data_IF_829621844682
#
_entry.id   IF_829621844682
#
_cell.length_a   1.000
_cell.length_b   1.000
_cell.length_c   1.000
_cell.angle_alpha   90.00
_cell.angle_beta   90.00
_cell.angle_gamma   90.00
#
_symmetry.space_group_name_H-M   'P 1'
#
loop_
_entity.id
_entity.type
_entity.pdbx_description
1 polymer ?
#
# COMPACT_ATOMS: atom_id res chain seq x y z
N UNK A 1 -2.41 -4.10 16.10
CA UNK A 1 -0.53 -3.87 16.00
C UNK A 1 -0.32 -3.82 14.33
N UNK A 2 0.70 -2.74 13.99
CA UNK A 2 1.05 -2.46 13.07
C UNK A 2 3.04 -2.88 13.46
N UNK A 3 3.73 -3.04 11.96
CA UNK A 3 5.28 -2.81 12.08
C UNK A 3 5.74 -1.14 12.61
N UNK A 4 4.52 -0.57 11.64
CA UNK A 4 4.94 0.60 11.41
C UNK A 4 4.15 1.83 11.89
N UNK A 5 4.09 2.87 12.93
CA UNK A 5 3.63 3.63 13.06
C UNK A 5 2.48 4.40 11.46
N UNK A 6 1.04 4.50 12.24
CA UNK A 6 0.25 4.76 10.44
C UNK A 6 0.62 6.36 10.12
N UNK A 7 0.82 5.84 8.68
CA UNK A 7 1.18 7.51 8.02
C UNK A 7 0.04 8.38 8.28
N UNK A 8 0.58 9.40 8.52
CA UNK A 8 0.38 10.90 9.07
C UNK A 8 -1.65 11.46 7.95
N UNK A 9 -1.31 10.47 6.57
CA UNK A 9 -2.44 10.78 5.63
C UNK A 9 -3.34 10.04 5.99
N UNK A 10 -3.81 9.12 7.17
CA UNK A 10 -4.15 8.74 7.71
C UNK A 10 -4.95 8.75 9.26
N UNK A 11 -4.62 10.30 9.47
CA UNK A 11 -5.05 10.69 11.02
C UNK A 11 -6.29 11.16 11.18
N UNK A 12 -6.91 11.48 9.51
CA UNK A 12 -8.40 11.78 9.30
C UNK A 12 -9.40 10.34 9.81
N UNK A 13 -8.89 9.03 9.67
CA UNK A 13 -9.51 7.80 10.24
C UNK A 13 -10.38 7.88 11.89
N UNK A 14 -11.61 7.13 11.82
CA UNK A 14 -12.17 7.47 12.90
C UNK A 14 -11.17 6.04 13.43
N UNK A 15 -10.55 6.78 15.28
CA UNK A 15 -10.30 5.33 15.89
C UNK A 15 -8.60 4.98 15.64
N UNK A 16 -7.99 5.96 14.62
CA UNK A 16 -6.18 5.68 13.89
C UNK A 16 -5.69 6.01 15.63
N UNK A 17 -5.84 6.46 16.27
CA UNK A 17 -5.41 6.72 17.76
C UNK A 17 -5.39 5.80 18.80
N UNK A 18 -6.53 4.60 18.16
CA UNK A 18 -5.97 3.25 18.71
C UNK A 18 -5.16 2.20 18.22
N UNK A 19 -4.77 2.60 17.02
CA UNK A 19 -3.24 1.87 16.38
C UNK A 19 -2.02 2.28 17.23
N UNK A 20 -1.48 1.01 17.44
CA UNK A 20 -0.25 0.36 17.92
C UNK A 20 0.97 0.24 17.32
N UNK A 21 1.74 0.28 17.84
CA UNK A 21 3.24 -0.98 16.99
C UNK A 21 3.41 -1.42 17.56
N UNK A 22 3.09 -1.78 19.31
CA UNK A 22 3.70 -3.23 19.76
C UNK A 22 2.61 -3.78 20.51
N UNK A 23 2.57 -4.69 21.16
CA UNK A 23 1.51 -5.49 21.68
C UNK A 23 1.66 -5.37 22.98
N UNK A 24 0.77 -4.92 24.30
CA UNK A 24 0.80 -4.64 25.03
C UNK A 24 1.55 -5.89 25.85
N UNK A 25 2.38 -5.87 26.86
CA UNK A 25 2.28 -6.84 28.02
C UNK A 25 1.81 -7.89 28.70
N UNK A 26 0.37 -6.85 29.21
CA UNK A 26 -0.85 -7.34 29.70
C UNK A 26 -1.92 -7.98 28.59
N UNK A 27 -1.82 -7.85 27.47
CA UNK A 27 -2.82 -8.87 26.55
C UNK A 27 -2.27 -10.04 26.56
N UNK A 28 -3.58 -10.39 27.08
CA UNK A 28 -3.89 -12.25 26.93
C UNK A 28 -4.88 -12.51 25.86
N UNK A 29 -4.87 -12.64 24.21
CA UNK A 29 -5.71 -12.92 23.48
C UNK A 29 -6.19 -14.06 23.34
N UNK A 30 -7.01 -14.80 23.01
CA UNK A 30 -7.57 -15.89 22.56
C UNK A 30 -7.54 -15.96 21.12
N UNK A 31 -7.75 -14.85 20.03
CA UNK A 31 -7.44 -15.11 18.75
C UNK A 31 -6.43 -14.29 18.55
N UNK A 32 -5.67 -14.08 17.37
CA UNK A 32 -5.13 -12.94 16.97
C UNK A 32 -5.75 -13.32 15.56
N UNK A 33 -6.04 -12.12 14.69
CA UNK A 33 -6.45 -11.71 13.47
C UNK A 33 -5.58 -11.10 12.87
N UNK A 34 -4.87 -11.76 11.24
CA UNK A 34 -4.06 -10.97 10.38
C UNK A 34 -4.62 -10.75 9.57
N UNK A 35 -4.59 -9.52 9.13
CA UNK A 35 -5.47 -9.07 7.58
C UNK A 35 -4.48 -8.32 6.75
N UNK A 36 -4.90 -8.69 5.01
CA UNK A 36 -3.75 -8.12 4.57
C UNK A 36 -2.62 -8.15 4.45
N UNK A 37 -2.34 -9.59 3.89
CA UNK A 37 -1.04 -10.33 4.15
C UNK A 37 -0.86 -11.09 4.74
N UNK A 38 0.15 -12.49 4.68
CA UNK A 38 0.37 -13.57 4.87
C UNK A 38 1.08 -13.39 6.94
N UNK A 39 0.85 -14.37 7.59
CA UNK A 39 1.74 -14.49 9.18
C UNK A 39 3.26 -13.39 8.98
N UNK A 40 4.00 -13.98 8.31
CA UNK A 40 5.56 -13.91 8.06
C UNK A 40 5.57 -12.52 7.89
N UNK A 41 4.66 -11.26 6.96
CA UNK A 41 5.48 -10.56 6.40
C UNK A 41 4.76 -9.43 7.87
N UNK A 42 4.50 -10.03 8.82
CA UNK A 42 3.90 -8.96 9.91
C UNK A 42 5.10 -8.70 10.78
N UNK A 43 5.96 -9.03 10.21
CA UNK A 43 7.81 -8.52 10.62
C UNK A 43 7.85 -8.33 11.78
N UNK A 44 8.21 -7.55 12.15
CA UNK A 44 8.60 -6.91 13.75
C UNK A 44 7.71 -7.44 14.53
N UNK A 45 6.67 -6.98 14.46
CA UNK A 45 5.16 -7.60 15.17
C UNK A 45 5.60 -9.64 15.38
N UNK A 46 5.53 -10.44 14.25
CA UNK A 46 5.70 -11.56 14.59
C UNK A 46 6.95 -11.64 15.93
N UNK A 47 8.16 -11.23 15.37
CA UNK A 47 9.70 -11.39 15.73
C UNK A 47 9.58 -11.06 17.22
N UNK A 48 9.12 -9.83 17.90
CA UNK A 48 9.04 -9.56 19.10
C UNK A 48 7.71 -10.64 19.71
N UNK A 49 7.09 -10.63 19.33
CA UNK A 49 5.60 -11.68 20.14
C UNK A 49 5.98 -13.22 19.91
N UNK A 50 6.90 -13.75 19.15
CA UNK A 50 6.78 -15.01 18.54
C UNK A 50 6.34 -16.27 19.78
N UNK A 51 6.25 -16.06 20.70
CA UNK A 51 5.62 -16.97 21.89
C UNK A 51 4.02 -16.59 21.77
N UNK A 52 3.36 -15.91 21.64
CA UNK A 52 2.41 -15.11 21.11
C UNK A 52 1.65 -16.57 20.07
N UNK A 53 2.45 -16.19 18.78
CA UNK A 53 2.10 -16.11 17.91
C UNK A 53 2.21 -17.67 17.59
N UNK A 54 3.00 -18.30 18.62
CA UNK A 54 3.15 -19.95 18.74
C UNK A 54 1.86 -20.48 19.59
N UNK A 55 1.50 -19.72 20.53
CA UNK A 55 0.33 -20.31 21.25
C UNK A 55 -0.87 -19.52 21.40
N UNK A 56 -1.29 -18.87 20.42
CA UNK A 56 -2.64 -18.31 19.69
C UNK A 56 -2.65 -18.71 18.82
N UNK A 57 -4.37 -19.20 18.56
CA UNK A 57 -4.87 -19.69 16.99
C UNK A 57 -5.05 -18.43 16.54
N UNK A 58 -4.61 -18.50 15.10
CA UNK A 58 -4.62 -17.50 14.13
C UNK A 58 -5.53 -17.89 13.08
N UNK A 59 -6.28 -16.56 12.70
CA UNK A 59 -7.14 -16.28 11.14
C UNK A 59 -6.51 -15.11 11.01
N UNK A 60 -6.28 -15.63 9.20
CA UNK A 60 -5.72 -14.87 8.11
C UNK A 60 -6.75 -14.87 7.54
N UNK A 61 -7.01 -13.30 6.81
CA UNK A 61 -8.53 -12.42 6.24
C UNK A 61 -7.06 -11.64 4.83
N UNK A 62 -7.28 -12.30 3.68
CA UNK A 62 -6.23 -11.48 2.98
C UNK A 62 -6.81 -11.74 1.41
N UNK A 63 -6.08 -11.02 -0.01
CA UNK A 63 -6.61 -10.84 -0.99
C UNK A 63 -5.05 -11.36 -1.70
N UNK A 64 -3.94 -11.13 -1.24
CA UNK A 64 -2.80 -11.60 -1.83
C UNK A 64 -2.64 -12.96 -2.67
N UNK A 65 -2.68 -13.29 -3.94
CA UNK A 65 -2.23 -14.60 -4.81
C UNK A 65 -1.35 -15.01 -4.30
N UNK A 66 0.32 -14.10 -3.66
CA UNK A 66 1.25 -15.18 -2.78
C UNK A 66 0.74 -15.69 -1.86
N UNK A 67 -0.29 -15.43 -0.79
CA UNK A 67 -0.38 -15.82 0.28
C UNK A 67 -0.99 -17.30 0.20
N UNK A 68 -0.03 -18.28 0.85
CA UNK A 68 -0.75 -19.78 0.94
C UNK A 68 -1.81 -20.26 1.92
N UNK A 69 -1.95 -19.33 2.58
CA UNK A 69 -2.48 -19.41 3.85
C UNK A 69 -2.56 -20.62 4.75
N UNK A 70 -1.11 -20.69 4.84
CA UNK A 70 -0.56 -22.28 5.58
C UNK A 70 -0.32 -21.37 7.06
N UNK A 71 -0.37 -22.86 7.83
CA UNK A 71 0.16 -22.07 9.69
C UNK A 71 -0.73 -21.70 10.54
N UNK A 72 -1.85 -21.46 9.63
CA UNK A 72 -2.91 -20.68 10.92
C UNK A 72 -3.97 -21.42 11.15
N UNK A 73 -5.05 -21.05 12.18
CA UNK A 73 -6.33 -21.84 12.56
C UNK A 73 -7.13 -22.05 11.44
N UNK A 74 -7.18 -20.62 11.08
CA UNK A 74 -8.23 -20.67 9.47
C UNK A 74 -7.79 -19.51 8.87
N UNK A 75 -7.97 -19.54 7.26
CA UNK A 75 -7.70 -18.42 6.52
C UNK A 75 -8.80 -18.54 5.71
N UNK A 76 -9.26 -17.06 5.19
CA UNK A 76 -9.88 -16.67 3.91
C UNK A 76 -8.91 -16.02 2.73
N UNK A 77 -8.14 -16.81 2.00
CA UNK A 77 -7.38 -15.75 0.79
C UNK A 77 -8.75 -15.88 -0.34
N UNK A 78 -8.93 -14.97 -0.93
CA UNK A 78 -10.00 -14.65 -1.89
C UNK A 78 -8.87 -13.81 -3.15
N UNK A 79 -8.14 -14.09 -3.55
CA UNK A 79 -7.41 -13.39 -4.50
C UNK A 79 -7.96 -12.66 -5.30
N UNK A 80 -9.64 -12.53 -5.37
CA UNK A 80 -10.77 -11.97 -6.16
C UNK A 80 -11.33 -10.87 -5.73
N UNK A 81 -10.96 -10.82 -4.38
CA UNK A 81 -11.61 -9.33 -3.32
C UNK A 81 -10.44 -8.41 -4.08
N UNK A 82 -11.16 -7.36 -4.20
CA UNK A 82 -10.19 -6.09 -4.47
C UNK A 82 -9.36 -5.77 -3.41
N UNK A 83 -9.66 -5.77 -1.96
CA UNK A 83 -9.16 -5.22 -1.12
C UNK A 83 -9.40 -6.63 0.03
N UNK A 84 -8.65 -6.58 0.45
CA UNK A 84 -9.54 -7.36 2.21
C UNK A 84 -10.20 -6.64 2.92
N UNK A 85 -10.29 -5.67 2.73
CA UNK A 85 -11.99 -4.77 3.28
C UNK A 85 -13.15 -4.99 2.93
N UNK A 86 -12.90 -5.53 1.20
CA UNK A 86 -14.01 -6.29 0.51
C UNK A 86 -14.69 -7.01 1.61
N UNK A 87 -13.65 -8.47 1.69
CA UNK A 87 -14.04 -9.55 2.84
C UNK A 87 -14.19 -8.90 3.71
N UNK A 88 -13.78 -8.27 4.72
CA UNK A 88 -14.23 -8.14 6.18
C UNK A 88 -15.25 -6.99 5.84
N UNK A 89 -15.54 -6.59 4.84
CA UNK A 89 -17.31 -5.98 4.64
C UNK A 89 -17.90 -7.20 4.72
N UNK A 90 -18.27 -8.11 3.88
CA UNK A 90 -18.75 -9.01 3.57
C UNK A 90 -19.25 -10.23 5.13
N UNK A 91 -17.97 -9.66 5.56
CA UNK A 91 -18.00 -11.07 6.84
C UNK A 91 -18.46 -10.57 8.16
N UNK A 92 -18.44 -9.29 8.47
CA UNK A 92 -19.03 -8.32 9.55
C UNK A 92 -20.68 -8.57 9.46
N UNK A 93 -21.30 -8.70 8.65
CA UNK A 93 -22.90 -9.28 9.04
C UNK A 93 -22.89 -10.57 9.29
N UNK A 94 -22.19 -11.32 9.37
CA UNK A 94 -22.32 -13.38 9.71
C UNK A 94 -21.64 -12.71 11.18
N UNK A 95 -20.96 -12.13 11.91
CA UNK A 95 -20.90 -11.53 12.52
C UNK A 95 -21.55 -10.89 13.50
N UNK A 96 -22.68 -10.12 13.50
CA UNK A 96 -23.76 -9.64 13.93
C UNK A 96 -23.32 -8.22 14.02
N UNK A 97 -22.55 -7.86 13.17
CA UNK A 97 -22.11 -6.32 13.24
C UNK A 97 -22.64 -5.68 11.61
N UNK A 98 -23.48 -4.69 12.33
CA UNK A 98 -23.82 -3.72 10.88
C UNK A 98 -22.54 -2.93 10.30
N UNK A 99 -22.84 -2.23 8.91
CA UNK A 99 -21.95 -1.21 8.82
C UNK A 99 -21.81 -0.34 9.13
N UNK A 100 -23.00 0.27 9.41
CA UNK A 100 -23.42 1.41 9.86
C UNK A 100 -23.24 1.78 11.55
N UNK A 101 -22.25 0.85 12.23
CA UNK A 101 -22.00 0.56 13.83
C UNK A 101 -21.16 1.51 13.59
N UNK A 102 -21.07 2.00 15.13
CA UNK A 102 -20.42 3.17 15.37
C UNK A 102 -20.47 4.17 14.80
N UNK A 103 -21.60 4.50 14.24
CA UNK A 103 -21.96 6.06 13.39
C UNK A 103 -21.51 5.86 11.96
N UNK A 104 -20.93 5.24 11.61
CA UNK A 104 -20.25 4.71 10.31
C UNK A 104 -18.99 4.72 10.39
N UNK A 105 -18.43 4.80 11.65
CA UNK A 105 -17.00 4.61 11.34
C UNK A 105 -16.45 3.59 11.23
N UNK A 106 -17.11 2.34 10.77
CA UNK A 106 -16.25 0.92 9.93
C UNK A 106 -16.30 0.67 8.68
N UNK A 107 -17.70 1.54 8.63
CA UNK A 107 -18.14 1.46 6.89
C UNK A 107 -16.96 3.03 6.23
N UNK A 108 -16.43 3.85 7.11
CA UNK A 108 -15.30 4.99 6.68
C UNK A 108 -13.84 4.08 6.45
N UNK A 109 -13.58 3.71 7.41
CA UNK A 109 -12.92 2.56 7.56
C UNK A 109 -12.49 1.65 6.62
N UNK A 110 -13.54 0.52 5.93
CA UNK A 110 -13.54 -0.54 5.23
C UNK A 110 -13.32 0.50 3.54
N UNK A 111 -13.93 1.34 3.54
CA UNK A 111 -13.89 1.90 2.19
C UNK A 111 -13.10 2.73 2.13
N UNK A 112 -12.04 3.15 2.61
CA UNK A 112 -10.69 3.57 2.77
C UNK A 112 -9.76 2.43 2.34
N UNK A 113 -9.80 1.50 2.90
CA UNK A 113 -8.78 0.34 2.34
C UNK A 113 -9.50 0.46 0.91
N UNK A 114 -10.86 -0.39 0.48
CA UNK A 114 -10.95 -0.11 -0.86
C UNK A 114 -10.83 0.86 -1.92
N UNK A 115 -10.71 1.93 -1.51
CA UNK A 115 -10.32 3.27 -2.25
C UNK A 115 -8.99 2.76 -2.69
N UNK A 116 -8.37 2.44 -1.24
CA UNK A 116 -6.73 2.52 -1.73
C UNK A 116 -6.04 1.57 -2.69
N UNK A 117 -6.54 0.15 -2.98
CA UNK A 117 -6.34 -0.81 -3.11
C UNK A 117 -6.91 -0.90 -4.69
N UNK A 118 -7.99 -0.26 -4.62
CA UNK A 118 -8.73 0.06 -6.05
C UNK A 118 -7.93 1.80 -6.73
N UNK A 119 -7.08 2.89 -6.16
CA UNK A 119 -6.84 3.89 -6.97
C UNK A 119 -8.24 4.39 -7.04
N UNK A 120 -9.21 4.61 -5.98
CA UNK A 120 -10.57 4.99 -6.27
C UNK A 120 -11.33 4.48 -7.28
N UNK A 121 -11.16 3.18 -7.43
CA UNK A 121 -12.16 1.81 -8.33
C UNK A 121 -11.26 2.59 -9.84
N UNK A 122 -10.10 2.63 -10.34
CA UNK A 122 -9.91 2.81 -11.01
C UNK A 122 -8.76 1.52 -11.98
N UNK A 123 -8.50 0.67 -10.43
CA UNK A 123 -7.65 -0.57 -11.04
C UNK A 123 -8.49 -1.36 -11.56
N UNK A 124 -7.68 -2.37 -12.67
CA UNK A 124 -8.68 -3.58 -12.96
C UNK A 124 -9.15 -4.79 -11.92
N UNK A 125 -8.58 -4.78 -10.21
CA UNK A 125 -9.06 -5.51 -9.46
C UNK A 125 -10.97 -5.33 -9.21
N UNK A 126 -11.33 -3.67 -9.67
CA UNK A 126 -12.28 -3.52 -9.48
C UNK A 126 -13.63 -4.02 -10.25
N UNK A 127 -14.11 -5.45 -9.27
CA UNK A 127 -15.17 -5.88 -9.77
C UNK A 127 -16.68 -5.44 -9.55
N UNK A 128 -17.87 -5.81 -10.01
CA UNK A 128 -19.01 -5.63 -9.53
C UNK A 128 -19.49 -5.77 -8.33
N UNK A 129 -18.98 -7.02 -7.76
CA UNK A 129 -18.74 -7.00 -6.28
C UNK A 129 -18.22 -6.24 -5.43
N UNK A 130 -17.28 -5.34 -5.82
CA UNK A 130 -16.05 -4.77 -5.61
C UNK A 130 -17.23 -3.35 -4.94
N UNK A 131 -18.15 -2.81 -6.29
CA UNK A 131 -18.93 -1.87 -6.15
C UNK A 131 -19.85 -1.71 -5.96
N UNK A 132 -20.73 -3.21 -5.40
CA UNK A 132 -21.86 -3.42 -4.54
C UNK A 132 -21.70 -3.45 -3.19
N UNK A 133 -20.20 -3.61 -2.71
CA UNK A 133 -20.07 -3.52 -1.41
C UNK A 133 -19.46 -2.12 -1.00
N UNK A 134 -19.02 -1.26 -2.36
CA UNK A 134 -18.92 0.17 -1.78
C UNK A 134 -20.05 1.40 -2.19
N UNK A 135 -21.07 0.57 -2.26
CA UNK A 135 -22.59 1.27 -2.45
C UNK A 135 -23.13 0.97 -1.33
N UNK A 136 -22.90 -0.58 -0.41
CA UNK A 136 -23.03 -0.94 1.06
C UNK A 136 -22.43 0.24 2.05
N UNK A 137 -21.37 0.33 1.64
CA UNK A 137 -20.74 0.98 2.63
C UNK A 137 -21.12 2.87 2.42
N UNK A 138 -21.31 3.43 1.57
CA UNK A 138 -21.54 4.41 1.13
C UNK A 138 -23.12 4.70 2.17
N UNK A 139 -24.56 3.62 2.05
CA UNK A 139 -24.96 3.43 2.35
C UNK A 139 -25.12 3.73 4.13
N UNK A 140 -24.00 3.32 4.66
CA UNK A 140 -23.99 3.00 6.11
C UNK A 140 -22.79 4.10 6.43
N UNK A 141 -22.98 5.25 5.88
CA UNK A 141 -21.99 6.46 6.20
C UNK A 141 -20.88 7.02 5.62
N UNK A 142 -20.03 5.88 4.86
CA UNK A 142 -19.26 6.10 4.77
C UNK A 142 -18.99 7.53 2.97
N UNK A 143 -17.90 8.37 3.72
CA UNK A 143 -18.35 9.35 2.73
C UNK A 143 -16.85 9.35 2.02
N UNK A 144 -17.18 8.97 0.71
CA UNK A 144 -15.98 8.55 -0.65
C UNK A 144 -15.66 9.60 -1.20
N UNK A 145 -16.32 10.50 -1.09
CA UNK A 145 -15.57 12.06 -1.67
C UNK A 145 -14.40 12.96 -0.86
N UNK A 146 -14.72 12.24 0.20
CA UNK A 146 -13.67 12.61 1.20
C UNK A 146 -12.38 11.98 1.63
N UNK A 147 -13.04 10.66 1.66
CA UNK A 147 -11.72 9.56 1.62
C UNK A 147 -10.73 9.96 0.44
N UNK A 148 -11.26 9.85 -0.78
CA UNK A 148 -11.16 9.91 -1.87
C UNK A 148 -9.90 11.21 -2.44
N UNK A 149 -10.20 11.66 -1.80
CA UNK A 149 -10.09 13.65 -1.61
C UNK A 149 -8.54 13.69 -1.12
N UNK A 150 -8.39 12.76 0.42
CA UNK A 150 -7.70 12.96 1.90
C UNK A 150 -6.53 12.35 0.89
N UNK A 151 -6.51 10.62 0.67
CA UNK A 151 -5.52 9.74 -0.39
C UNK A 151 -5.17 10.75 -1.40
N UNK A 152 -5.97 10.73 -2.19
CA UNK A 152 -4.58 11.22 -3.58
C UNK A 152 -4.92 12.69 -3.92
N UNK A 153 -5.63 13.42 -3.54
CA UNK A 153 -5.56 14.63 -4.00
C UNK A 153 -5.45 15.64 -3.11
N UNK A 154 -4.95 15.71 -1.49
CA UNK A 154 -4.45 16.23 -0.71
C UNK A 154 -3.09 16.02 -0.45
N UNK A 155 -1.83 17.01 -0.77
CA UNK A 155 -1.10 16.58 -0.54
C UNK A 155 -0.65 18.07 0.23
N UNK A 156 0.75 17.77 1.39
CA UNK A 156 1.56 19.13 1.45
C UNK A 156 2.15 19.82 0.60
N UNK A 157 2.43 21.15 0.90
CA UNK A 157 3.15 21.92 -0.23
C UNK A 157 4.61 21.91 -0.89
N UNK A 158 5.02 20.97 0.41
CA UNK A 158 6.58 20.27 0.24
C UNK A 158 6.75 19.45 -0.75
N UNK A 159 5.51 18.46 -0.32
CA UNK A 159 5.57 17.23 -1.59
C UNK A 159 5.28 17.41 -3.04
N UNK A 160 4.15 18.90 -3.00
CA UNK A 160 4.13 19.26 -4.56
C UNK A 160 5.27 19.89 -4.81
N UNK A 161 5.93 20.72 -4.58
CA UNK A 161 7.49 21.35 -4.85
C UNK A 161 8.60 20.10 -5.21
N UNK A 162 8.85 19.69 -4.20
CA UNK A 162 9.35 17.75 -4.59
C UNK A 162 9.14 17.19 -5.85
N UNK A 163 7.68 16.90 -6.01
CA UNK A 163 7.25 16.53 -7.29
C UNK A 163 7.58 17.40 -8.50
N UNK A 164 7.20 18.41 -8.36
CA UNK A 164 7.69 19.72 -9.90
C UNK A 164 8.89 19.33 -10.22
N UNK A 165 10.08 19.22 -9.22
CA UNK A 165 11.66 19.36 -8.72
C UNK A 165 11.29 18.06 -10.02
N UNK A 166 11.20 17.13 -9.18
CA UNK A 166 11.34 15.56 -9.51
C UNK A 166 11.21 15.55 -11.28
N UNK A 167 9.65 16.00 -11.58
CA UNK A 167 9.07 15.79 -12.83
C UNK A 167 9.82 16.65 -13.74
N UNK A 168 10.08 17.65 -13.23
CA UNK A 168 11.18 18.78 -14.08
C UNK A 168 12.58 18.22 -15.15
N UNK A 169 13.11 16.78 -14.51
CA UNK A 169 13.84 16.50 -15.46
C UNK A 169 13.50 14.92 -15.10
N UNK A 170 12.46 15.07 -15.92
CA UNK A 170 11.72 13.24 -16.38
C UNK A 170 12.85 13.30 -17.56
N UNK A 171 13.26 11.74 -17.88
CA UNK A 171 14.04 11.21 -19.13
C UNK A 171 12.94 10.05 -19.49
N UNK A 172 13.37 10.00 -21.18
CA UNK A 172 12.61 9.07 -21.52
C UNK A 172 13.48 8.67 -22.56
N UNK A 173 13.47 7.06 -23.00
CA UNK A 173 14.18 6.55 -23.88
C UNK A 173 14.13 6.75 -25.39
N UNK A 174 14.90 6.62 -26.27
CA UNK A 174 14.78 7.23 -27.62
C UNK A 174 13.15 6.93 -28.31
N UNK A 175 12.86 5.42 -27.68
CA UNK A 175 11.12 5.34 -28.70
C UNK A 175 9.91 5.46 -27.36
N UNK A 176 10.52 6.29 -26.18
CA UNK A 176 9.54 7.04 -25.55
C UNK A 176 8.82 5.86 -24.96
N UNK A 177 9.73 4.48 -24.56
CA UNK A 177 8.75 3.24 -23.70
C UNK A 177 9.45 2.80 -22.19
N UNK A 178 10.28 3.79 -22.41
CA UNK A 178 10.73 3.77 -20.86
C UNK A 178 11.31 5.30 -20.09
N UNK A 179 10.57 5.75 -19.05
CA UNK A 179 10.72 6.83 -18.40
C UNK A 179 11.23 6.97 -17.57
N UNK A 180 12.23 7.41 -16.49
CA UNK A 180 12.60 7.32 -15.40
C UNK A 180 12.73 8.81 -15.33
N UNK A 181 12.98 8.95 -13.58
CA UNK A 181 13.20 10.01 -13.05
C UNK A 181 14.43 9.92 -11.78
N UNK A 182 14.91 11.23 -10.92
CA UNK A 182 15.76 10.52 -10.22
C UNK A 182 15.50 12.03 -8.93
N UNK A 183 15.50 11.31 -7.88
CA UNK A 183 14.93 12.10 -6.31
C UNK A 183 16.17 11.89 -5.73
N UNK A 184 16.92 12.83 -5.30
CA UNK A 184 18.19 13.04 -4.30
C UNK A 184 17.40 14.27 -3.12
N UNK A 185 18.57 13.60 -2.21
CA UNK A 185 18.74 14.16 -1.06
C UNK A 185 18.13 15.72 -1.16
N UNK A 186 19.30 16.37 -1.86
CA UNK A 186 19.15 17.87 -2.18
C UNK A 186 17.68 18.28 -2.55
N UNK A 187 16.83 17.49 -3.32
CA UNK A 187 15.52 17.42 -3.65
C UNK A 187 14.47 17.75 -2.63
N UNK A 188 14.93 17.10 -1.39
CA UNK A 188 13.89 17.11 -0.07
C UNK A 188 14.32 18.13 0.31
N UNK A 189 15.82 18.54 0.68
CA UNK A 189 15.76 19.79 1.15
C UNK A 189 15.40 21.11 0.98
N UNK A 190 15.48 20.84 -0.44
CA UNK A 190 15.15 22.50 -1.65
C UNK A 190 13.33 22.63 -1.45
N UNK A 191 12.67 21.25 -1.30
CA UNK A 191 11.84 21.13 -1.28
C UNK A 191 11.02 21.74 0.14
N UNK A 192 11.77 21.19 1.39
CA UNK A 192 11.41 21.29 2.51
C UNK A 192 10.56 20.65 3.05
N UNK A 193 11.10 19.20 1.88
CA UNK A 193 10.07 17.97 2.08
C UNK A 193 10.33 16.46 2.74
N UNK A 194 9.70 15.86 3.71
CA UNK A 194 10.24 14.51 4.23
C UNK A 194 10.59 13.41 3.35
N UNK A 195 11.15 12.17 3.44
CA UNK A 195 11.60 11.50 2.60
C UNK A 195 10.19 10.59 2.53
N UNK A 196 9.07 10.56 3.20
CA UNK A 196 7.47 9.48 2.93
C UNK A 196 7.00 10.18 2.16
N UNK A 197 7.38 11.80 1.74
CA UNK A 197 6.58 12.64 1.22
C UNK A 197 7.11 12.30 -0.51
N UNK A 198 7.89 11.52 -0.17
CA UNK A 198 8.19 10.96 -2.12
C UNK A 198 7.17 9.89 -2.42
N UNK A 199 6.35 9.38 -1.66
CA UNK A 199 5.23 8.30 -2.03
C UNK A 199 3.98 8.46 -2.60
N UNK A 200 3.90 8.03 -4.20
CA UNK A 200 2.93 8.65 -5.17
C UNK A 200 3.99 8.68 -6.18
N UNK A 201 4.99 9.54 -6.10
CA UNK A 201 5.73 10.19 -7.15
C UNK A 201 6.41 9.12 -8.03
N UNK A 202 5.72 7.88 -8.14
CA UNK A 202 6.54 6.78 -8.88
C UNK A 202 5.01 6.86 -9.68
N UNK A 203 3.84 6.60 -9.24
CA UNK A 203 2.57 6.22 -9.80
C UNK A 203 1.85 7.73 -10.51
N UNK A 204 2.44 9.17 -10.04
CA UNK A 204 2.46 9.77 -11.18
C UNK A 204 3.52 10.03 -12.65
N UNK A 205 4.38 9.30 -12.28
CA UNK A 205 5.60 8.87 -13.19
C UNK A 205 4.95 7.98 -14.44
N UNK A 206 4.04 7.23 -13.65
CA UNK A 206 3.28 5.76 -14.38
C UNK A 206 2.05 6.16 -15.00
N UNK A 207 1.78 7.62 -15.03
CA UNK A 207 0.20 8.10 -15.72
C UNK A 207 1.19 8.59 -17.29
N UNK A 208 2.68 8.20 -17.45
CA UNK A 208 2.73 8.67 -19.27
C UNK A 208 1.87 7.78 -19.82
N UNK A 209 1.57 8.28 -21.35
CA UNK A 209 0.68 7.68 -21.90
C UNK A 209 1.45 6.55 -22.71
N UNK A 210 2.83 6.63 -22.74
CA UNK A 210 3.79 5.96 -23.79
C UNK A 210 4.93 4.62 -23.25
N UNK A 211 5.12 5.32 -21.89
CA UNK A 211 5.89 4.43 -21.50
C UNK A 211 5.58 3.21 -21.08
N UNK A 212 6.15 1.99 -21.27
CA UNK A 212 5.93 0.43 -20.88
C UNK A 212 6.56 0.26 -19.50
N UNK A 213 7.67 0.55 -19.46
CA UNK A 213 8.57 0.93 -18.05
C UNK A 213 8.34 1.88 -17.55
N UNK A 214 8.31 2.04 -16.18
CA UNK A 214 8.46 3.35 -15.57
C UNK A 214 9.42 3.39 -14.20
N UNK A 215 10.35 4.34 -14.54
CA UNK A 215 11.41 3.90 -12.91
C UNK A 215 12.09 4.94 -12.26
N UNK A 216 11.90 5.07 -10.80
CA UNK A 216 12.15 6.38 -9.78
C UNK A 216 13.31 5.63 -9.06
N UNK A 217 14.38 6.41 -9.15
CA UNK A 217 15.47 6.22 -7.88
C UNK A 217 15.35 7.12 -7.29
N UNK A 218 15.60 6.89 -5.86
CA UNK A 218 15.62 7.54 -4.75
C UNK A 218 17.39 7.34 -4.38
N UNK A 219 17.83 8.31 -4.72
CA UNK A 219 19.27 8.44 -4.46
C UNK A 219 19.56 8.75 -2.88
N UNK A 220 19.97 8.27 -2.16
CA UNK A 220 19.74 8.41 -0.80
C UNK A 220 21.44 7.92 0.15
N UNK A 221 21.80 8.16 1.04
CA UNK A 221 23.10 8.42 1.87
C UNK A 221 23.52 6.41 1.94
N UNK A 222 22.34 5.88 1.57
CA UNK A 222 22.62 4.65 2.11
C UNK A 222 22.83 3.77 0.77
N UNK A 223 22.32 4.67 -0.26
CA UNK A 223 22.54 3.53 -1.74
C UNK A 223 20.96 4.44 -2.46
N UNK A 224 21.01 3.73 -3.46
CA UNK A 224 19.70 4.01 -4.35
C UNK A 224 19.08 2.94 -4.22
N UNK A 225 17.42 3.58 -4.08
CA UNK A 225 16.61 2.73 -4.13
C UNK A 225 15.62 2.95 -6.00
N UNK A 226 15.28 1.59 -6.01
CA UNK A 226 14.83 1.51 -7.51
C UNK A 226 13.59 1.27 -7.61
N UNK A 227 12.35 2.11 -7.57
CA UNK A 227 10.99 1.94 -8.05
C UNK A 227 10.69 1.51 -9.11
N UNK A 228 9.64 0.34 -9.64
CA UNK A 228 9.92 -0.02 -10.95
C UNK A 228 8.05 -0.06 -11.34
N UNK A 229 7.30 0.42 -12.38
CA UNK A 229 5.99 0.52 -12.58
C UNK A 229 5.99 -0.03 -14.20
N UNK A 230 4.85 -0.77 -14.47
CA UNK A 230 4.90 -1.33 -15.67
C UNK A 230 3.39 -1.84 -16.31
N UNK A 231 3.46 -1.21 -17.19
CA UNK A 231 2.02 -0.95 -17.94
C UNK A 231 1.47 -2.79 -18.27
N UNK A 232 0.34 -2.88 -17.95
CA UNK A 232 -0.69 -4.20 -17.99
C UNK A 232 -0.13 -4.95 -19.43
N UNK A 233 0.26 -6.17 -19.94
CA UNK A 233 0.39 -6.78 -20.82
C UNK A 233 1.81 -6.74 -21.07
N UNK A 234 2.41 -5.69 -20.13
CA UNK A 234 4.03 -5.24 -20.77
C UNK A 234 5.13 -6.54 -19.85
N UNK A 235 6.60 -5.62 -19.50
CA UNK A 235 7.23 -6.37 -19.01
C UNK A 235 6.98 -7.22 -17.72
N UNK A 236 7.21 -7.94 -17.02
CA UNK A 236 7.15 -7.92 -15.69
C UNK A 236 7.85 -7.25 -14.97
N UNK A 237 7.70 -6.27 -13.92
CA UNK A 237 8.47 -5.98 -12.87
C UNK A 237 9.39 -6.40 -12.51
N UNK A 238 8.79 -7.62 -11.64
CA UNK A 238 9.65 -8.57 -10.98
C UNK A 238 11.47 -8.86 -11.51
N UNK A 239 10.52 -9.08 -13.14
CA UNK A 239 12.08 -9.50 -13.36
C UNK A 239 13.53 -8.46 -13.81
N UNK A 240 12.53 -7.23 -13.99
CA UNK A 240 13.71 -6.30 -13.66
C UNK A 240 14.40 -5.78 -12.46
N UNK A 241 12.99 -5.82 -11.53
CA UNK A 241 13.53 -5.72 -10.00
C UNK A 241 14.66 -6.82 -9.57
N UNK A 242 14.27 -7.82 -10.19
CA UNK A 242 15.16 -9.40 -9.55
C UNK A 242 16.34 -9.13 -10.15
N UNK A 243 16.86 -8.50 -11.34
CA UNK A 243 18.51 -8.07 -11.53
C UNK A 243 19.20 -7.59 -10.54
N UNK A 244 18.33 -6.78 -9.67
CA UNK A 244 19.08 -5.98 -8.66
C UNK A 244 18.99 -6.72 -7.15
N UNK A 245 18.21 -7.63 -7.27
CA UNK A 245 18.17 -8.80 -6.05
C UNK A 245 17.22 -7.90 -5.16
N UNK A 246 16.09 -7.52 -6.37
CA UNK A 246 14.59 -6.70 -5.37
C UNK A 246 13.36 -7.90 -5.97
N UNK A 247 12.30 -7.31 -5.99
CA UNK A 247 11.16 -8.19 -5.88
C UNK A 247 9.57 -7.06 -6.05
N UNK A 248 8.73 -8.03 -5.92
CA UNK A 248 7.01 -7.27 -5.78
C UNK A 248 6.39 -7.81 -6.79
N UNK A 249 5.16 -7.52 -7.44
CA UNK A 249 4.34 -8.12 -8.38
C UNK A 249 4.95 -7.35 -9.42
N UNK A 250 3.98 -8.11 -10.27
CA UNK A 250 4.36 -8.07 -11.87
C UNK A 250 3.83 -7.01 -12.59
N UNK A 251 3.59 -5.64 -12.20
CA UNK A 251 3.09 -4.11 -11.79
C UNK A 251 3.96 -3.39 -11.66
N UNK A 252 4.38 -3.86 -10.30
CA UNK A 252 5.04 -2.96 -9.14
C UNK A 252 5.63 -3.49 -8.64
N UNK A 253 7.41 -3.52 -8.83
CA UNK A 253 8.25 -4.19 -7.93
C UNK A 253 9.47 -2.69 -7.71
N UNK A 254 10.38 -3.28 -6.76
CA UNK A 254 11.75 -2.41 -6.28
C UNK A 254 12.98 -3.10 -6.00
N UNK A 255 14.19 -2.41 -5.90
CA UNK A 255 15.14 -3.16 -5.86
C UNK A 255 15.77 -1.90 -5.07
N UNK A 256 17.13 -2.49 -4.42
CA UNK A 256 18.05 -1.22 -3.60
C UNK A 256 19.55 -1.67 -4.36
N UNK A 257 20.09 -0.83 -4.89
CA UNK A 257 21.37 -1.02 -5.63
C UNK A 257 22.48 0.14 -4.16
N UNK A 258 23.42 -0.85 -3.69
CA UNK A 258 24.90 0.08 -2.99
C UNK A 258 25.90 0.54 -4.00
N UNK A 259 25.98 1.84 -4.19
CA UNK A 259 26.75 2.28 -4.47
C UNK A 259 26.29 3.53 -5.15
N UNK A 260 26.86 4.53 -6.10
CA UNK A 260 26.49 5.84 -6.38
C UNK A 260 25.43 5.44 -7.57
N UNK A 261 24.97 6.18 -7.75
CA UNK A 261 23.71 6.61 -9.13
C UNK A 261 23.74 6.22 -10.01
N UNK A 262 24.95 6.86 -10.84
CA UNK A 262 25.25 6.60 -12.09
C UNK A 262 25.90 5.50 -12.45
N UNK A 263 25.96 4.31 -11.29
CA UNK A 263 26.09 2.62 -11.57
C UNK A 263 24.86 2.04 -11.02
N UNK A 264 23.47 2.43 -10.88
CA UNK A 264 22.31 2.33 -11.12
C UNK A 264 21.19 2.63 -12.28
N UNK A 265 21.79 3.74 -13.00
CA UNK A 265 21.40 4.20 -13.97
C UNK A 265 21.75 2.96 -15.26
#
# INVERSE_FOLDING_TARGET
VFADPVPAMYDFMPGVERARTAVSPDLDPDLIVVCDGDVSRTGAVLADNAELFGRVPIVNIDHHVSNPGNGVAAAWVDPGAAATCEQVTLLLPHLGVEHDALGGAIAQLLMAGLVFDTASFAHSNTTPRTLRVASELVAAGAQLPMIARRIYRTKPNAQLRLFGRVLSRLETSVDDRVTWSVVTLADFEAAGATLDQAEGLIDLLAQSATADVVLLFKDLDDGVRISVRTRDGGVDATRLAGAFGGGGHARAAGASHEGPFEAAR
#
